data_IF_426892198576
#
_entry.id   IF_426892198576
#
_cell.length_a   1.000
_cell.length_b   1.000
_cell.length_c   1.000
_cell.angle_alpha   90.00
_cell.angle_beta   90.00
_cell.angle_gamma   90.00
#
_symmetry.space_group_name_H-M   'P 1'
#
loop_
_entity.id
_entity.type
_entity.pdbx_description
1 polymer ?
#
# COMPACT_ATOMS: atom_id res chain seq x y z
N UNK A 1 8.84 -5.77 -8.43
CA UNK A 1 8.83 -4.86 -7.80
C UNK A 1 9.70 -4.00 -8.10
N UNK A 2 9.83 -2.51 -7.59
CA UNK A 2 11.07 -1.74 -8.22
C UNK A 2 12.36 -1.13 -6.66
N UNK A 3 13.42 -1.44 -7.56
CA UNK A 3 14.42 -0.73 -6.63
C UNK A 3 14.98 -2.10 -5.58
N UNK A 4 15.02 -3.14 -6.15
CA UNK A 4 15.22 -4.09 -4.92
C UNK A 4 16.65 -4.14 -4.29
N UNK A 5 16.98 -4.30 -3.28
CA UNK A 5 18.34 -3.94 -2.10
C UNK A 5 18.13 -5.16 -1.77
N UNK A 6 19.26 -6.16 -1.37
CA UNK A 6 20.11 -7.71 -1.26
C UNK A 6 20.32 -6.99 0.67
N UNK A 7 19.96 -6.73 1.65
CA UNK A 7 20.27 -7.02 2.61
C UNK A 7 21.55 -7.95 3.37
N UNK A 8 20.97 -9.02 3.10
CA UNK A 8 21.55 -10.52 3.53
C UNK A 8 21.56 -11.40 2.49
N UNK A 9 22.18 -12.61 2.79
CA UNK A 9 21.43 -14.03 1.91
C UNK A 9 19.89 -14.18 2.00
N UNK A 10 19.45 -13.90 2.75
CA UNK A 10 17.99 -13.82 3.02
C UNK A 10 17.29 -13.27 2.87
N UNK A 11 17.47 -11.68 3.00
CA UNK A 11 16.71 -10.78 3.13
C UNK A 11 17.31 -9.64 1.84
N UNK A 12 15.79 -9.55 1.10
CA UNK A 12 15.30 -8.62 0.41
C UNK A 12 14.45 -7.80 0.22
N UNK A 13 14.70 -6.51 0.24
CA UNK A 13 13.50 -5.17 0.23
C UNK A 13 13.41 -4.52 -0.97
N UNK A 14 11.94 -4.21 -1.26
CA UNK A 14 11.91 -3.67 -3.13
C UNK A 14 11.01 -2.94 -2.42
N UNK A 15 10.70 -1.91 -3.19
CA UNK A 15 9.09 -1.42 -3.53
C UNK A 15 8.29 -2.03 -4.39
N UNK A 16 6.84 -1.92 -3.40
CA UNK A 16 6.05 -2.70 -4.27
C UNK A 16 5.43 -1.77 -5.06
N UNK A 17 4.63 -2.07 -6.29
CA UNK A 17 4.61 -1.12 -7.87
C UNK A 17 2.39 -0.57 -7.42
N UNK A 18 1.69 0.41 -7.92
CA UNK A 18 0.35 0.61 -7.41
C UNK A 18 -0.12 -0.59 -8.59
N UNK A 19 -1.08 -1.01 -8.07
CA UNK A 19 -2.58 -1.97 -8.82
C UNK A 19 -3.50 -1.45 -9.34
N UNK A 20 -4.44 -1.13 -10.46
CA UNK A 20 -5.78 -0.47 -10.84
C UNK A 20 -6.35 -1.65 -10.34
N UNK A 21 -6.32 -2.89 -9.64
CA UNK A 21 -7.46 -3.86 -9.80
C UNK A 21 -8.37 -3.40 -8.14
N UNK A 22 -10.04 -3.64 -8.73
CA UNK A 22 -10.70 -2.63 -8.11
C UNK A 22 -11.27 -4.01 -6.82
N UNK A 23 -10.52 -5.07 -6.92
CA UNK A 23 -10.96 -5.93 -5.66
C UNK A 23 -9.62 -6.50 -5.21
N UNK A 24 -9.72 -7.46 -4.11
CA UNK A 24 -8.44 -8.06 -4.11
C UNK A 24 -8.02 -9.33 -4.47
N UNK A 25 -6.25 -8.63 -5.21
CA UNK A 25 -5.96 -9.21 -6.00
C UNK A 25 -4.73 -10.27 -6.17
N UNK A 26 -4.37 -11.67 -6.47
CA UNK A 26 -2.85 -12.37 -5.42
C UNK A 26 -1.98 -12.15 -6.63
N UNK A 27 -0.55 -12.15 -6.88
CA UNK A 27 0.22 -12.07 -7.64
C UNK A 27 1.20 -13.53 -7.55
N UNK A 28 2.12 -13.78 -7.91
CA UNK A 28 3.09 -14.33 -8.30
C UNK A 28 3.98 -13.54 -7.50
N UNK A 29 5.12 -13.61 -6.57
CA UNK A 29 6.65 -13.04 -6.39
C UNK A 29 7.60 -13.91 -6.86
N UNK A 30 8.57 -13.35 -7.84
CA UNK A 30 9.50 -14.30 -8.43
C UNK A 30 10.76 -13.68 -7.97
N UNK A 31 11.72 -14.34 -7.93
CA UNK A 31 12.99 -14.13 -7.60
C UNK A 31 14.15 -14.83 -8.68
N UNK A 32 14.76 -13.87 -9.29
CA UNK A 32 15.87 -14.51 -10.47
C UNK A 32 17.21 -13.60 -9.60
N UNK A 33 18.01 -14.58 -9.95
CA UNK A 33 19.46 -14.59 -9.46
C UNK A 33 20.47 -15.17 -10.63
N UNK A 34 20.73 -14.47 -11.85
CA UNK A 34 21.65 -15.11 -12.86
C UNK A 34 20.45 -15.76 -13.34
N UNK A 35 20.69 -17.25 -13.94
CA UNK A 35 19.96 -18.06 -14.70
C UNK A 35 18.91 -18.83 -13.69
N UNK A 36 19.09 -18.28 -12.76
CA UNK A 36 18.01 -19.08 -11.49
C UNK A 36 16.93 -18.50 -11.33
N UNK A 37 15.74 -19.48 -11.00
CA UNK A 37 14.65 -18.32 -10.80
C UNK A 37 13.85 -19.24 -9.86
N UNK A 38 13.04 -18.47 -9.23
CA UNK A 38 12.25 -18.95 -7.99
C UNK A 38 11.08 -18.63 -7.48
N UNK A 39 9.54 -19.10 -7.26
CA UNK A 39 8.66 -18.16 -7.13
C UNK A 39 8.09 -18.74 -6.03
N UNK A 40 7.80 -17.96 -5.36
CA UNK A 40 7.68 -18.16 -3.81
C UNK A 40 6.10 -19.15 -3.69
N UNK A 41 6.44 -19.78 -2.50
CA UNK A 41 4.91 -20.75 -2.48
C UNK A 41 3.80 -20.11 -1.82
N UNK A 42 3.64 -18.67 -1.60
CA UNK A 42 2.92 -18.02 -1.00
C UNK A 42 2.97 -16.71 -1.55
N UNK A 43 1.75 -16.75 -1.95
CA UNK A 43 0.75 -15.44 -3.11
C UNK A 43 1.37 -14.36 -2.33
N UNK A 44 1.71 -12.84 -3.41
CA UNK A 44 1.47 -11.85 -2.58
C UNK A 44 -0.02 -11.12 -2.63
N UNK A 45 -0.51 -10.72 -1.76
CA UNK A 45 -2.03 -10.15 -2.08
C UNK A 45 -1.90 -8.31 -2.13
N UNK A 46 -2.70 -8.24 -3.04
CA UNK A 46 -3.15 -5.95 -2.97
C UNK A 46 -4.83 -6.49 -2.33
N UNK A 47 -4.78 -6.26 -0.89
CA UNK A 47 -5.87 -6.02 -0.44
C UNK A 47 -6.24 -4.90 -0.33
N UNK A 48 -7.59 -4.22 -1.17
CA UNK A 48 -8.29 -3.65 -1.28
C UNK A 48 -9.08 -2.60 -0.16
N UNK A 49 -8.87 -3.73 1.05
CA UNK A 49 -9.65 -3.12 2.10
C UNK A 49 -8.88 -2.23 2.66
N UNK A 50 -7.42 -2.38 2.33
CA UNK A 50 -6.28 -1.46 2.85
C UNK A 50 -6.27 -0.41 2.31
N UNK A 51 -7.31 0.58 1.50
CA UNK A 51 -6.83 1.44 0.28
C UNK A 51 -7.52 2.31 1.47
N UNK A 52 -6.84 3.49 1.62
CA UNK A 52 -7.63 4.72 2.50
C UNK A 52 -8.80 4.95 1.30
N UNK A 53 -10.08 5.45 1.83
CA UNK A 53 -11.35 6.32 1.29
C UNK A 53 -11.52 7.29 2.07
N UNK A 54 -11.63 8.53 1.26
CA UNK A 54 -12.25 9.55 2.27
C UNK A 54 -13.76 9.67 1.45
N UNK A 55 -14.94 9.36 2.47
CA UNK A 55 -16.31 9.78 1.98
C UNK A 55 -16.50 10.97 2.29
N UNK A 56 -16.20 11.97 3.47
CA UNK A 56 -16.48 12.94 3.47
C UNK A 56 -15.63 14.27 4.50
N UNK A 57 -15.80 15.42 4.60
CA UNK A 57 -14.87 16.20 5.43
C UNK A 57 -16.09 16.74 5.99
N UNK A 58 -15.76 17.54 6.93
CA UNK A 58 -16.91 18.36 7.91
C UNK A 58 -16.41 19.21 8.87
N UNK A 59 -16.45 20.16 9.09
CA UNK A 59 -17.66 21.69 8.59
C UNK A 59 -16.33 21.69 7.34
N UNK A 60 -17.02 21.85 5.87
CA UNK A 60 -16.77 22.53 5.07
C UNK A 60 -16.05 24.50 4.79
N UNK A 61 -16.62 24.50 5.86
CA UNK A 61 -16.01 26.10 6.35
C UNK A 61 -16.40 26.03 7.89
N UNK A 62 -14.40 27.12 7.56
CA UNK A 62 -14.06 27.34 9.25
C UNK A 62 -13.71 29.03 9.27
N UNK A 63 -13.94 29.30 10.02
CA UNK A 63 -13.38 30.77 9.99
C UNK A 63 -11.95 31.30 10.21
N UNK A 64 -11.30 32.37 10.12
CA UNK A 64 -10.15 32.91 9.73
C UNK A 64 -9.15 32.67 11.08
N UNK A 65 -10.25 32.17 12.01
CA UNK A 65 -9.21 31.78 13.35
C UNK A 65 -8.83 30.54 13.42
N UNK A 66 -9.56 29.35 12.55
CA UNK A 66 -9.10 28.34 12.32
C UNK A 66 -10.15 27.30 13.36
N UNK A 67 -10.13 26.11 13.22
CA UNK A 67 -11.87 25.51 13.62
C UNK A 67 -10.95 23.65 13.82
N UNK A 68 -11.94 22.62 14.12
CA UNK A 68 -11.59 21.46 13.84
C UNK A 68 -12.25 21.09 12.34
N UNK A 69 -11.55 19.95 11.80
CA UNK A 69 -11.99 19.71 10.71
C UNK A 69 -12.14 18.17 10.98
N UNK A 70 -12.95 17.05 11.20
CA UNK A 70 -13.38 16.36 10.57
C UNK A 70 -13.78 15.27 9.52
N UNK A 71 -12.43 14.40 9.02
CA UNK A 71 -12.47 13.35 7.72
C UNK A 71 -13.26 12.49 7.83
N UNK A 72 -14.39 11.71 7.31
CA UNK A 72 -14.94 10.30 7.55
C UNK A 72 -14.51 9.61 6.12
N UNK A 73 -14.50 8.32 6.91
CA UNK A 73 -13.45 7.11 5.43
C UNK A 73 -13.09 6.01 6.41
N UNK A 74 -12.41 5.36 5.31
CA UNK A 74 -11.94 4.22 5.67
C UNK A 74 -10.11 3.83 5.67
N UNK A 75 -9.76 3.29 6.88
CA UNK A 75 -8.96 2.50 6.22
C UNK A 75 -7.70 3.88 6.50
N UNK A 76 -7.62 4.76 6.78
CA UNK A 76 -6.84 5.96 7.14
C UNK A 76 -5.19 5.15 8.40
N UNK A 77 -5.35 4.38 8.48
CA UNK A 77 -3.94 3.70 9.75
C UNK A 77 -3.56 3.96 10.43
N UNK A 78 -2.65 3.88 10.87
CA UNK A 78 -1.58 5.20 11.76
C UNK A 78 -0.65 6.13 11.44
N UNK A 79 -0.84 6.17 10.03
CA UNK A 79 -0.20 7.25 9.38
C UNK A 79 -0.83 8.21 8.81
N UNK A 80 -2.22 8.17 8.76
CA UNK A 80 -3.22 9.41 8.71
C UNK A 80 -3.19 10.75 9.56
N UNK A 81 -1.95 11.63 9.23
CA UNK A 81 -1.76 12.64 9.48
C UNK A 81 -1.77 13.91 8.83
#
# INVERSE_FOLDING_TARGET
CTSPVVSDFSLISCTVPLTTALSNTQVDVIVTSGSNTTTSLTQFTYDVTNTPSLTSASPNVVTMSGGQLTLTGTSFGSGAI
#
